data_IF_841562648034
#
_entry.id   IF_841562648034
#
_cell.length_a   1.000
_cell.length_b   1.000
_cell.length_c   1.000
_cell.angle_alpha   90.00
_cell.angle_beta   90.00
_cell.angle_gamma   90.00
#
_symmetry.space_group_name_H-M   'P 1'
#
loop_
_entity.id
_entity.type
_entity.pdbx_description
1 polymer ?
#
# COMPACT_ATOMS: atom_id res chain seq x y z
N UNK A 1 6.44 6.08 9.87
CA UNK A 1 7.58 6.28 11.05
C UNK A 1 7.29 7.80 11.95
N UNK A 2 7.21 8.56 11.32
CA UNK A 2 6.88 10.27 11.63
C UNK A 2 5.59 10.08 12.88
N UNK A 3 4.47 9.44 12.20
CA UNK A 3 2.91 9.87 12.90
C UNK A 3 3.66 8.77 14.25
N UNK A 4 4.26 7.68 14.43
CA UNK A 4 4.29 6.78 15.56
C UNK A 4 5.61 7.60 16.54
N UNK A 5 6.56 8.42 16.15
CA UNK A 5 7.30 8.97 16.80
C UNK A 5 6.54 10.14 17.62
N UNK A 6 5.31 10.95 16.99
CA UNK A 6 4.86 11.99 17.57
C UNK A 6 3.88 11.18 18.88
N UNK A 7 3.45 9.79 18.33
CA UNK A 7 2.36 9.08 19.51
C UNK A 7 3.08 8.46 20.68
N UNK A 8 4.54 8.45 20.41
CA UNK A 8 5.55 7.77 21.50
C UNK A 8 5.69 9.50 22.14
N UNK A 9 5.94 10.36 21.57
CA UNK A 9 6.34 11.37 22.37
C UNK A 9 5.19 11.61 23.22
N UNK A 10 4.23 11.86 22.71
CA UNK A 10 2.95 12.30 23.19
C UNK A 10 2.63 11.19 24.55
N UNK A 11 2.70 9.92 24.31
CA UNK A 11 2.27 8.89 25.49
C UNK A 11 3.23 8.43 26.25
N UNK A 12 4.63 8.88 26.37
CA UNK A 12 5.89 8.45 27.21
C UNK A 12 6.52 9.73 28.06
N UNK A 13 6.30 11.36 26.97
CA UNK A 13 7.05 11.91 27.44
C UNK A 13 8.57 11.99 26.76
N UNK A 14 8.89 10.85 26.38
CA UNK A 14 10.38 11.19 25.62
C UNK A 14 10.70 12.13 24.51
N UNK A 15 11.41 12.29 24.55
CA UNK A 15 12.21 13.69 23.51
C UNK A 15 11.46 13.18 21.68
N UNK A 16 11.78 13.97 20.79
CA UNK A 16 11.41 13.38 19.75
C UNK A 16 12.21 12.20 18.99
N UNK A 17 13.36 12.62 19.51
CA UNK A 17 14.79 11.69 18.44
C UNK A 17 14.53 10.46 19.48
N UNK A 18 14.31 10.23 20.94
CA UNK A 18 14.19 9.09 21.65
C UNK A 18 12.91 8.32 20.89
N UNK A 19 12.15 9.40 20.82
CA UNK A 19 10.79 8.47 20.12
C UNK A 19 10.70 8.10 18.90
N UNK A 20 11.75 8.59 17.76
CA UNK A 20 12.18 7.93 16.67
C UNK A 20 13.26 7.08 16.58
N UNK A 21 13.69 6.78 17.50
CA UNK A 21 14.83 5.41 17.65
C UNK A 21 14.03 4.29 18.24
N UNK A 22 13.23 4.91 19.13
CA UNK A 22 12.43 3.48 20.15
C UNK A 22 11.58 3.29 18.45
N UNK A 23 10.71 3.82 17.82
CA UNK A 23 10.14 3.21 16.77
C UNK A 23 10.45 2.54 16.20
N UNK A 24 11.69 3.08 15.39
CA UNK A 24 12.59 2.75 14.58
C UNK A 24 13.13 0.72 14.99
N UNK A 25 13.82 0.94 16.14
CA UNK A 25 14.08 -0.29 16.81
C UNK A 25 13.08 -1.61 16.76
N UNK A 26 11.51 -1.06 17.03
CA UNK A 26 10.49 -2.00 17.18
C UNK A 26 10.30 -2.43 15.40
N UNK A 27 10.60 -1.31 14.62
CA UNK A 27 10.40 -2.20 13.17
C UNK A 27 11.26 -3.22 12.91
N UNK A 28 12.65 -2.86 13.51
CA UNK A 28 14.36 -3.24 12.72
C UNK A 28 14.22 -4.76 13.59
N UNK A 29 13.71 -4.67 14.78
CA UNK A 29 13.90 -6.26 15.45
C UNK A 29 12.64 -7.24 15.61
N UNK A 30 11.63 -6.56 14.44
CA UNK A 30 10.54 -7.50 14.16
C UNK A 30 9.80 -7.50 15.57
N UNK A 31 9.73 -7.06 16.36
CA UNK A 31 8.63 -6.43 17.73
C UNK A 31 7.66 -6.03 17.42
N UNK A 32 7.46 -5.02 16.63
CA UNK A 32 6.22 -4.26 15.86
C UNK A 32 5.54 -4.84 15.40
N UNK A 33 5.63 -6.00 14.47
CA UNK A 33 5.45 -7.32 13.69
C UNK A 33 4.63 -8.28 14.66
N UNK A 34 5.59 -8.87 15.89
CA UNK A 34 4.88 -9.67 17.32
C UNK A 34 3.65 -8.92 17.73
N UNK A 35 3.67 -7.52 17.64
CA UNK A 35 2.49 -6.88 18.22
C UNK A 35 1.43 -6.84 17.18
N UNK A 36 1.62 -6.95 16.20
CA UNK A 36 0.32 -6.85 15.27
C UNK A 36 0.29 -8.43 15.33
N UNK A 37 0.79 -9.38 15.65
CA UNK A 37 0.36 -10.89 15.39
C UNK A 37 -0.70 -11.28 16.70
N UNK A 38 -0.28 -10.60 17.85
CA UNK A 38 -0.55 -10.43 18.76
C UNK A 38 -2.02 -9.77 19.02
N UNK A 39 -2.04 -8.76 17.88
CA UNK A 39 -3.38 -8.20 18.03
C UNK A 39 -4.60 -8.34 17.70
N UNK A 40 -3.52 -9.62 16.08
CA UNK A 40 -4.90 -10.07 15.16
C UNK A 40 -5.40 -11.14 16.07
N UNK A 41 -4.78 -11.57 16.88
CA UNK A 41 -4.96 -12.76 17.76
C UNK A 41 -6.02 -13.09 18.84
N UNK A 42 -5.94 -11.56 19.60
CA UNK A 42 -6.80 -10.95 20.82
C UNK A 42 -8.21 -11.08 20.22
N UNK A 43 -8.03 -10.46 18.94
CA UNK A 43 -9.44 -10.09 17.87
C UNK A 43 -10.31 -11.35 17.00
N UNK A 44 -9.37 -12.97 17.80
CA UNK A 44 -9.54 -13.86 17.17
C UNK A 44 -9.58 -13.90 15.76
N UNK A 45 -8.38 -13.40 15.12
CA UNK A 45 -7.84 -13.41 14.34
C UNK A 45 -7.09 -14.62 13.48
N UNK A 46 -6.54 -15.31 12.62
CA UNK A 46 -5.36 -15.98 11.80
C UNK A 46 -4.88 -15.88 10.97
N UNK A 47 -3.68 -15.17 11.48
CA UNK A 47 -2.81 -14.91 9.87
C UNK A 47 -2.58 -16.15 9.11
N UNK A 48 -2.34 -16.84 9.53
CA UNK A 48 -2.11 -18.85 8.98
C UNK A 48 -2.92 -18.63 7.75
N UNK A 49 -3.80 -18.41 7.89
CA UNK A 49 -5.07 -18.61 6.84
C UNK A 49 -5.36 -17.65 5.66
N UNK A 50 -4.48 -16.51 5.88
CA UNK A 50 -4.25 -15.41 4.53
C UNK A 50 -3.79 -16.08 3.77
N UNK A 51 -4.11 -16.41 2.58
CA UNK A 51 -3.37 -17.04 1.43
C UNK A 51 -3.26 -15.80 0.22
N UNK A 52 -2.67 -15.33 -0.64
CA UNK A 52 -2.54 -15.37 -1.29
C UNK A 52 -2.85 -15.91 -2.69
N UNK A 53 -3.42 -15.31 -3.68
CA UNK A 53 -4.03 -16.01 -4.82
C UNK A 53 -2.91 -16.57 -5.44
N UNK A 54 -2.94 -17.54 -6.16
CA UNK A 54 -1.69 -18.03 -6.64
C UNK A 54 -1.21 -17.78 -8.18
N UNK A 55 -1.96 -17.04 -8.92
CA UNK A 55 -1.42 -16.34 -9.81
C UNK A 55 -1.19 -14.89 -9.99
N UNK A 56 0.59 -14.58 -10.55
CA UNK A 56 0.64 -13.76 -10.21
C UNK A 56 0.84 -12.65 -11.78
N UNK A 57 0.49 -11.54 -12.01
CA UNK A 57 0.42 -11.08 -13.07
C UNK A 57 1.10 -9.65 -13.20
N UNK A 58 2.31 -9.37 -13.72
CA UNK A 58 3.07 -8.14 -13.56
C UNK A 58 2.59 -6.81 -14.79
N UNK A 59 2.02 -6.22 -14.45
CA UNK A 59 1.61 -5.31 -15.36
C UNK A 59 2.99 -4.29 -15.71
N UNK A 60 3.54 -3.84 -16.58
CA UNK A 60 4.60 -3.11 -17.02
C UNK A 60 4.16 -2.02 -17.85
N UNK A 61 4.99 -1.07 -17.68
CA UNK A 61 5.36 0.50 -18.21
C UNK A 61 4.55 0.34 -19.84
N UNK A 62 4.16 0.79 -20.49
CA UNK A 62 4.12 1.05 -22.33
C UNK A 62 5.23 2.52 -22.73
N UNK A 63 5.33 2.91 -21.45
CA UNK A 63 6.01 4.53 -21.18
C UNK A 63 7.14 4.52 -20.64
N UNK A 64 8.33 5.24 -21.12
CA UNK A 64 9.26 5.63 -20.36
C UNK A 64 8.95 7.11 -19.76
N UNK A 65 9.06 7.76 -18.58
CA UNK A 65 9.31 8.85 -18.07
C UNK A 65 8.74 8.51 -16.74
N UNK A 66 8.26 9.60 -16.02
CA UNK A 66 7.70 9.89 -14.56
C UNK A 66 6.53 9.38 -14.42
N UNK A 67 5.99 8.74 -13.09
CA UNK A 67 4.93 8.50 -12.53
C UNK A 67 4.24 9.87 -11.99
N UNK A 68 3.36 10.43 -12.70
CA UNK A 68 3.08 11.79 -12.11
C UNK A 68 1.36 11.95 -11.10
N UNK A 69 0.85 10.59 -11.77
CA UNK A 69 -0.30 10.61 -10.81
C UNK A 69 -0.71 8.91 -11.04
N UNK A 70 -1.15 8.46 -9.78
CA UNK A 70 -1.56 6.90 -9.57
C UNK A 70 -3.17 7.21 -8.77
N UNK A 71 -4.74 6.81 -9.64
CA UNK A 71 -5.42 6.98 -9.48
C UNK A 71 -5.79 6.09 -8.73
N UNK A 72 -5.96 6.22 -7.15
CA UNK A 72 -6.35 5.31 -6.38
C UNK A 72 -7.48 4.49 -6.21
N UNK A 73 -8.82 5.60 -6.46
CA UNK A 73 -10.00 5.05 -6.95
C UNK A 73 -9.94 4.15 -7.57
N UNK A 74 -9.69 4.42 -9.05
CA UNK A 74 -9.89 3.38 -9.88
C UNK A 74 -9.26 1.90 -9.71
N UNK A 75 -7.81 2.08 -9.22
CA UNK A 75 -7.37 0.80 -8.48
C UNK A 75 -8.10 -0.21 -7.63
N UNK A 76 -8.95 0.81 -6.53
CA UNK A 76 -9.42 0.53 -5.35
C UNK A 76 -11.01 -0.48 -6.39
N UNK A 77 -11.42 0.36 -7.56
CA UNK A 77 -12.92 0.01 -8.20
C UNK A 77 -12.24 -1.55 -9.00
N UNK A 78 -11.30 -1.76 -9.74
CA UNK A 78 -10.32 -2.82 -10.52
C UNK A 78 -10.38 -3.88 -8.96
N UNK A 79 -9.85 -3.28 -8.17
CA UNK A 79 -9.47 -4.94 -7.05
C UNK A 79 -10.49 -5.51 -6.42
N UNK A 80 -12.01 -4.40 -6.76
CA UNK A 80 -13.30 -4.68 -5.51
C UNK A 80 -13.75 -6.33 -7.14
N UNK A 81 -13.22 -5.54 -8.35
CA UNK A 81 -14.37 -6.37 -9.67
C UNK A 81 -13.46 -7.64 -10.06
N UNK A 82 -12.30 -7.63 -9.20
CA UNK A 82 -11.56 -9.45 -8.93
C UNK A 82 -11.75 -9.91 -8.06
N UNK A 83 -12.99 -9.46 -6.95
CA UNK A 83 -13.23 -10.29 -5.89
C UNK A 83 -12.80 -9.73 -4.47
N UNK A 84 -11.70 -8.70 -4.55
CA UNK A 84 -11.68 -8.12 -2.72
C UNK A 84 -12.75 -7.28 -2.43
N UNK A 85 -14.14 -7.10 -3.12
CA UNK A 85 -14.88 -6.46 -2.49
C UNK A 85 -16.12 -7.26 -2.92
N UNK A 86 -17.11 -6.75 -2.16
CA UNK A 86 -18.85 -7.17 -2.45
C UNK A 86 -19.55 -6.64 -3.17
N UNK A 87 -20.20 -7.09 -4.30
CA UNK A 87 -20.94 -6.07 -5.52
C UNK A 87 -22.89 -6.47 -4.44
N UNK A 88 -23.59 -7.62 -4.03
CA UNK A 88 -23.83 -8.28 -3.22
C UNK A 88 -23.80 -8.28 -1.90
N UNK A 89 -24.75 -8.49 -1.00
CA UNK A 89 -24.75 -8.78 0.76
C UNK A 89 -24.07 -10.15 0.81
N UNK A 90 -24.79 -11.17 -0.25
CA UNK A 90 -24.22 -12.12 -0.08
C UNK A 90 -22.43 -12.65 -0.43
N UNK A 91 -22.35 -12.08 -1.46
CA UNK A 91 -20.86 -12.15 -2.10
C UNK A 91 -19.88 -12.23 -0.85
N UNK A 92 -18.80 -13.40 -0.90
CA UNK A 92 -17.47 -13.71 -0.29
C UNK A 92 -16.45 -13.19 -0.72
N UNK A 93 -16.07 -12.24 0.22
CA UNK A 93 -14.55 -11.64 -0.34
C UNK A 93 -13.73 -12.41 -0.45
N UNK A 94 -13.09 -12.67 -1.46
CA UNK A 94 -11.40 -13.03 -1.45
C UNK A 94 -10.46 -12.25 -0.62
N UNK A 95 -9.62 -12.18 0.48
CA UNK A 95 -8.61 -11.99 0.87
C UNK A 95 -7.40 -12.44 0.26
N UNK A 96 -7.22 -13.31 -0.98
CA UNK A 96 -6.19 -13.29 -1.75
C UNK A 96 -5.65 -12.93 -2.86
N UNK A 97 -6.61 -12.01 -3.39
CA UNK A 97 -6.88 -11.13 -4.59
C UNK A 97 -6.68 -9.94 -3.86
N UNK A 98 -5.72 -8.99 -5.43
CA UNK A 98 -5.13 -7.52 -4.48
C UNK A 98 -4.11 -7.26 -5.64
N UNK A 99 -3.70 -5.94 -5.31
CA UNK A 99 -2.67 -5.62 -6.20
C UNK A 99 -1.35 -5.19 -5.02
N UNK A 100 -0.21 -5.43 -5.50
CA UNK A 100 0.69 -4.67 -5.06
C UNK A 100 1.37 -3.86 -6.09
N UNK A 101 1.94 -2.74 -5.97
CA UNK A 101 2.27 -1.31 -6.78
C UNK A 101 3.55 -1.30 -6.16
N UNK A 102 4.58 -1.42 -7.36
CA UNK A 102 6.03 -1.74 -6.94
C UNK A 102 6.95 -0.59 -7.62
N UNK A 103 5.79 0.28 -8.08
CA UNK A 103 6.61 1.66 -8.05
C UNK A 103 5.55 2.99 -7.26
N UNK A 104 6.11 3.74 -7.48
CA UNK A 104 5.07 5.35 -6.62
C UNK A 104 5.16 6.52 -7.31
N UNK A 105 4.05 7.42 -7.44
CA UNK A 105 4.66 8.67 -7.51
C UNK A 105 5.49 8.88 -7.56
N UNK A 106 6.06 9.76 -8.32
CA UNK A 106 7.52 10.90 -8.63
C UNK A 106 8.41 9.91 -8.90
N UNK A 107 8.57 8.26 -9.07
CA UNK A 107 9.61 7.67 -9.41
C UNK A 107 9.59 7.69 -11.06
N UNK A 108 10.81 7.44 -11.50
CA UNK A 108 10.65 7.19 -12.98
C UNK A 108 10.90 5.60 -12.93
N UNK A 109 10.44 5.29 -14.71
CA UNK A 109 10.06 4.39 -14.93
C UNK A 109 10.63 4.28 -16.50
N UNK A 110 11.01 3.01 -17.03
CA UNK A 110 11.15 2.71 -18.61
C UNK A 110 10.10 1.78 -19.26
N UNK A 111 9.89 1.74 -20.34
CA UNK A 111 8.99 1.21 -21.23
C UNK A 111 9.26 -0.07 -20.73
N UNK A 112 8.55 -1.43 -20.18
CA UNK A 112 8.82 -2.71 -20.31
C UNK A 112 8.65 -3.10 -18.46
N UNK A 113 8.80 -1.57 -17.81
CA UNK A 113 9.51 -2.17 -16.10
C UNK A 113 8.29 -2.53 -15.69
N UNK A 114 8.18 -3.19 -14.52
CA UNK A 114 6.97 -3.49 -13.70
C UNK A 114 6.21 -2.37 -12.63
N UNK A 115 5.13 -1.91 -12.95
CA UNK A 115 4.48 -0.99 -11.85
C UNK A 115 3.58 -1.55 -11.23
N UNK A 116 3.53 -2.56 -11.14
CA UNK A 116 2.07 -3.42 -10.11
C UNK A 116 2.40 -4.97 -10.77
N UNK A 117 1.81 -5.82 -9.39
CA UNK A 117 1.78 -7.27 -9.44
C UNK A 117 0.49 -7.17 -8.92
N UNK A 118 -0.28 -8.11 -9.68
CA UNK A 118 -1.70 -8.74 -9.61
C UNK A 118 -2.21 -9.67 -9.33
N UNK A 119 -2.57 -10.14 -7.84
CA UNK A 119 -2.75 -11.38 -7.49
C UNK A 119 -4.02 -11.79 -7.91
N UNK A 120 -4.24 -13.09 -8.23
CA UNK A 120 -5.70 -13.64 -8.72
C UNK A 120 -5.94 -15.03 -9.04
N UNK A 121 -7.36 -15.26 -9.04
CA UNK A 121 -7.33 -16.79 -9.19
C UNK A 121 -7.62 -16.82 -10.74
N UNK A 122 -8.45 -15.76 -12.00
CA UNK A 122 -8.40 -16.18 -13.14
C UNK A 122 -8.61 -15.20 -13.80
N UNK A 123 -8.01 -15.70 -15.07
CA UNK A 123 -7.58 -14.07 -16.38
C UNK A 123 -8.23 -13.49 -16.54
N UNK A 124 -9.60 -13.28 -16.05
CA UNK A 124 -10.67 -11.96 -17.16
C UNK A 124 -10.28 -11.04 -16.20
N UNK A 125 -8.81 -10.24 -16.32
CA UNK A 125 -8.61 -9.11 -15.90
C UNK A 125 -8.44 -8.42 -17.23
N UNK A 126 -8.88 -6.59 -16.86
CA UNK A 126 -8.60 -5.91 -18.05
C UNK A 126 -7.20 -5.34 -17.27
N UNK A 127 -6.54 -5.80 -18.04
CA UNK A 127 -5.03 -5.42 -17.74
C UNK A 127 -5.23 -3.78 -18.02
N UNK A 128 -5.38 -3.44 -19.05
CA UNK A 128 -5.71 -2.28 -19.25
C UNK A 128 -6.34 -1.64 -18.30
N UNK A 129 -7.23 -1.14 -17.59
CA UNK A 129 -7.98 -1.10 -16.74
C UNK A 129 -7.12 -0.43 -15.66
N UNK A 130 -5.90 -1.10 -15.27
CA UNK A 130 -4.88 -1.16 -14.32
C UNK A 130 -3.75 0.21 -14.69
N UNK A 131 -3.36 -0.18 -16.25
CA UNK A 131 -2.58 0.39 -17.11
C UNK A 131 -2.99 2.01 -17.23
N UNK A 132 -4.60 2.20 -17.47
CA UNK A 132 -5.32 3.58 -17.34
C UNK A 132 -5.03 4.36 -16.13
N UNK A 133 -4.85 3.43 -15.07
CA UNK A 133 -4.64 4.27 -13.53
C UNK A 133 -3.43 5.03 -13.89
N UNK A 134 -2.47 4.84 -14.27
CA UNK A 134 -1.41 5.33 -13.85
C UNK A 134 -0.91 6.76 -15.15
N UNK A 135 -0.72 7.54 -14.82
CA UNK A 135 -0.29 8.93 -15.82
C UNK A 135 1.30 9.25 -15.38
N UNK A 136 2.14 8.78 -16.97
CA UNK A 136 3.43 8.53 -16.83
C UNK A 136 3.83 10.08 -17.86
N UNK A 137 4.64 10.93 -17.52
CA UNK A 137 4.98 11.98 -18.21
C UNK A 137 6.66 12.14 -18.34
N UNK A 138 7.06 12.93 -19.43
CA UNK A 138 8.18 13.33 -19.53
C UNK A 138 9.12 14.20 -18.34
N UNK A 139 8.33 14.58 -17.79
CA UNK A 139 8.94 15.74 -16.53
C UNK A 139 8.00 15.05 -14.74
N UNK A 140 9.08 15.12 -14.32
CA UNK A 140 8.77 14.87 -12.39
C UNK A 140 7.95 15.61 -12.22
N UNK A 141 6.91 15.29 -11.25
CA UNK A 141 5.70 16.52 -10.57
C UNK A 141 6.59 16.80 -9.74
N UNK A 142 5.74 17.71 -9.03
CA UNK A 142 6.35 18.69 -7.79
C UNK A 142 6.14 17.58 -6.58
N UNK A 143 7.26 17.31 -5.68
CA UNK A 143 7.39 16.72 -4.62
C UNK A 143 5.96 16.75 -3.39
N UNK A 144 5.12 15.24 -2.93
CA UNK A 144 3.76 15.91 -2.65
C UNK A 144 4.69 16.04 -1.17
N UNK A 145 3.75 17.14 -0.40
CA UNK A 145 3.92 17.55 0.89
C UNK A 145 2.93 16.10 1.27
N UNK A 146 3.57 15.31 2.33
CA UNK A 146 2.73 14.19 2.92
C UNK A 146 2.44 14.73 4.74
N UNK A 147 3.43 15.45 5.05
CA UNK A 147 2.73 16.53 6.33
C UNK A 147 2.96 17.71 5.98
N UNK A 148 1.43 18.57 6.50
CA UNK A 148 1.55 19.76 6.24
C UNK A 148 1.79 20.84 7.18
N UNK A 149 2.18 20.29 8.78
CA UNK A 149 2.63 20.65 9.68
C UNK A 149 2.08 19.96 11.00
N UNK A 150 2.66 20.84 12.04
CA UNK A 150 1.93 20.07 13.60
C UNK A 150 1.22 20.91 13.89
N UNK A 151 0.08 20.91 14.69
CA UNK A 151 -0.64 21.62 15.27
C UNK A 151 -0.20 20.91 17.03
N UNK A 152 0.51 22.44 17.87
CA UNK A 152 0.74 21.94 19.02
C UNK A 152 -0.36 23.03 19.91
N UNK A 153 -0.98 22.37 20.87
CA UNK A 153 -2.08 23.05 21.66
C UNK A 153 -1.18 24.24 22.14
N UNK A 154 -2.27 24.98 21.70
CA UNK A 154 -2.97 27.02 22.04
C UNK A 154 -3.13 26.63 23.65
#
# INVERSE_FOLDING_TARGET
>A
LYLAMYMIHMGTGMSYEEARIAALNQLSNGMAYAKFEEMVTCQGGDLSKLTVAPKVFSIKSTKTGFITAIDAYKIGTVVHKIGAGRTNKEDQIDYGVGVELTKKTGEFVTEGEELVKVYLHDHDLAMQEILDCFTITEHAPNPQTLIYGVVESF
#
